data_IF_740628788662
#
_entry.id   IF_740628788662
#
_cell.length_a   1.000
_cell.length_b   1.000
_cell.length_c   1.000
_cell.angle_alpha   90.00
_cell.angle_beta   90.00
_cell.angle_gamma   90.00
#
_symmetry.space_group_name_H-M   'P 1'
#
loop_
_entity.id
_entity.type
_entity.pdbx_description
1 polymer ?
#
# COMPACT_ATOMS: atom_id res chain seq x y z
N UNK A 1 12.95 21.77 -32.51
CA UNK A 1 11.96 21.57 -31.46
C UNK A 1 13.00 22.18 -30.26
N UNK A 2 12.55 23.25 -30.25
CA UNK A 2 12.65 23.53 -28.85
C UNK A 2 12.69 22.40 -27.14
N UNK A 3 13.26 22.05 -26.58
CA UNK A 3 13.03 21.41 -25.30
C UNK A 3 12.98 22.51 -24.18
N UNK A 4 11.33 22.57 -23.83
CA UNK A 4 10.81 23.34 -22.91
C UNK A 4 11.50 22.72 -21.73
N UNK A 5 12.52 23.85 -21.21
CA UNK A 5 12.76 24.10 -19.93
C UNK A 5 12.53 23.13 -18.71
N UNK A 6 12.84 22.29 -18.41
CA UNK A 6 11.77 20.85 -17.42
C UNK A 6 11.63 22.43 -16.50
N UNK A 7 10.24 22.29 -16.19
CA UNK A 7 10.40 23.95 -14.71
C UNK A 7 10.83 22.66 -13.56
N UNK A 8 11.79 23.27 -12.39
CA UNK A 8 12.12 22.95 -11.45
C UNK A 8 11.48 22.14 -10.92
N UNK A 9 10.72 21.48 -10.51
CA UNK A 9 9.80 20.71 -9.24
C UNK A 9 10.31 21.54 -8.07
N UNK A 10 9.65 21.86 -7.36
CA UNK A 10 9.83 22.28 -6.00
C UNK A 10 9.14 21.37 -5.07
N UNK A 11 9.87 20.75 -4.00
CA UNK A 11 8.92 19.52 -3.15
C UNK A 11 7.97 20.31 -2.66
N UNK A 12 6.86 19.76 -2.52
CA UNK A 12 5.66 20.17 -1.68
C UNK A 12 5.80 20.47 -0.68
N UNK A 13 5.00 21.37 0.42
CA UNK A 13 5.18 22.07 1.45
C UNK A 13 4.83 20.98 2.77
N UNK A 14 5.32 20.47 3.49
CA UNK A 14 4.43 19.46 4.77
C UNK A 14 3.14 19.68 5.40
N UNK A 15 3.19 20.90 4.91
CA UNK A 15 1.56 21.61 5.69
C UNK A 15 0.86 20.62 4.69
N UNK A 16 0.71 20.86 3.14
CA UNK A 16 -0.03 20.60 2.22
C UNK A 16 0.20 18.81 2.34
N UNK A 17 1.57 17.99 2.67
CA UNK A 17 1.20 16.84 2.66
C UNK A 17 0.47 16.00 3.76
N UNK A 18 0.28 16.73 4.96
CA UNK A 18 0.02 16.27 6.06
C UNK A 18 -1.85 16.81 6.37
N UNK A 19 -1.86 17.96 5.57
CA UNK A 19 -3.57 17.65 5.61
C UNK A 19 -4.61 16.97 4.57
N UNK A 20 -3.63 16.28 3.54
CA UNK A 20 -3.96 15.42 2.42
C UNK A 20 -4.32 14.02 3.64
N UNK A 21 -3.28 13.68 4.45
CA UNK A 21 -3.12 12.91 5.16
C UNK A 21 -4.22 12.33 6.28
N UNK A 22 -4.20 13.57 7.06
CA UNK A 22 -5.11 13.50 8.19
C UNK A 22 -6.72 13.58 7.71
N UNK A 23 -7.02 14.19 6.57
CA UNK A 23 -8.18 14.31 5.76
C UNK A 23 -8.76 12.53 5.74
N UNK A 24 -7.86 11.97 5.07
CA UNK A 24 -7.92 10.87 4.40
C UNK A 24 -8.09 9.44 5.68
N UNK A 25 -7.37 10.21 6.74
CA UNK A 25 -7.61 9.24 8.02
C UNK A 25 -8.85 9.62 8.65
N UNK A 26 -9.31 10.88 8.28
CA UNK A 26 -10.25 11.28 9.34
C UNK A 26 -11.44 10.44 8.61
N UNK A 27 -11.55 10.16 7.44
CA UNK A 27 -12.90 9.92 6.63
C UNK A 27 -12.72 8.04 6.73
N UNK A 28 -11.87 7.79 7.01
CA UNK A 28 -11.49 6.44 7.07
C UNK A 28 -11.96 5.61 8.33
N UNK A 29 -11.55 6.72 9.47
CA UNK A 29 -11.99 6.22 10.76
C UNK A 29 -13.25 6.56 11.11
N UNK A 30 -13.86 7.46 10.48
CA UNK A 30 -15.50 7.95 10.69
C UNK A 30 -16.20 6.49 9.86
N UNK A 31 -15.47 5.98 8.88
CA UNK A 31 -16.45 4.76 7.82
C UNK A 31 -15.94 3.42 8.27
N UNK A 32 -14.98 3.10 9.53
CA UNK A 32 -14.40 1.93 9.89
C UNK A 32 -15.71 0.78 9.90
N UNK A 33 -16.85 0.86 9.83
CA UNK A 33 -17.80 0.08 9.98
C UNK A 33 -18.27 -0.99 9.05
N UNK A 34 -17.87 -0.28 7.58
CA UNK A 34 -17.71 -0.73 6.86
C UNK A 34 -16.93 -1.72 5.95
N UNK A 35 -15.79 -1.90 6.77
CA UNK A 35 -14.84 -2.75 6.74
C UNK A 35 -15.49 -4.42 7.44
N UNK A 36 -16.60 -4.42 7.88
CA UNK A 36 -17.03 -5.72 8.91
C UNK A 36 -17.69 -6.18 7.58
N UNK A 37 -16.58 -7.47 7.48
CA UNK A 37 -17.58 -8.49 7.45
C UNK A 37 -19.00 -9.06 7.52
N UNK A 38 -20.03 -8.90 6.22
CA UNK A 38 -21.10 -9.37 6.41
C UNK A 38 -21.09 -11.00 6.18
N UNK A 39 -22.65 -11.74 6.70
CA UNK A 39 -22.98 -13.05 6.48
C UNK A 39 -22.24 -13.47 5.01
N UNK A 40 -22.12 -12.90 3.90
CA UNK A 40 -22.32 -13.05 2.81
C UNK A 40 -20.99 -12.82 2.36
N UNK A 41 -20.18 -12.05 2.93
CA UNK A 41 -18.70 -12.26 3.12
C UNK A 41 -17.86 -13.29 3.53
N UNK A 42 -18.42 -13.88 4.51
CA UNK A 42 -18.36 -15.33 5.42
C UNK A 42 -18.69 -16.48 4.89
N UNK A 43 -19.55 -16.35 3.52
CA UNK A 43 -20.22 -17.83 3.03
C UNK A 43 -19.01 -18.37 2.12
N UNK A 44 -17.89 -17.98 2.10
CA UNK A 44 -16.85 -19.31 1.25
C UNK A 44 -16.05 -17.84 1.78
N UNK A 45 -14.77 -19.36 1.78
CA UNK A 45 -13.64 -18.77 1.56
C UNK A 45 -12.87 -17.47 0.21
N UNK A 46 -13.35 -17.58 -1.01
CA UNK A 46 -13.16 -16.76 -1.49
C UNK A 46 -13.82 -15.25 -1.62
N UNK A 47 -14.99 -15.76 -0.90
CA UNK A 47 -15.48 -14.08 -0.72
C UNK A 47 -15.08 -13.58 0.64
N UNK A 48 -14.84 -14.61 1.66
CA UNK A 48 -13.68 -13.62 2.65
C UNK A 48 -12.56 -13.11 2.46
N UNK A 49 -11.99 -13.80 1.31
CA UNK A 49 -10.37 -13.87 0.95
C UNK A 49 -10.74 -11.90 -0.12
N UNK A 50 -11.66 -11.76 -0.72
CA UNK A 50 -11.85 -10.64 -1.26
C UNK A 50 -12.19 -9.08 -0.21
N UNK A 51 -13.12 -9.63 0.91
CA UNK A 51 -12.73 -8.76 1.75
C UNK A 51 -12.40 -8.82 2.72
N UNK A 52 -10.62 -9.71 2.57
CA UNK A 52 -9.50 -9.57 3.78
C UNK A 52 -8.37 -8.46 2.88
N UNK A 53 -8.84 -8.57 1.46
CA UNK A 53 -7.98 -7.39 1.16
C UNK A 53 -7.97 -6.47 1.45
N UNK A 54 -8.99 -5.31 1.48
CA UNK A 54 -8.81 -4.17 2.13
C UNK A 54 -8.69 -3.78 3.67
N UNK A 55 -8.96 -4.88 4.67
CA UNK A 55 -8.69 -5.23 5.89
C UNK A 55 -7.06 -5.07 6.02
N UNK A 56 -6.48 -6.16 4.76
CA UNK A 56 -4.85 -6.08 5.10
C UNK A 56 -4.00 -4.63 4.56
N UNK A 57 -4.69 -4.08 3.74
CA UNK A 57 -4.49 -2.64 3.28
C UNK A 57 -4.82 -1.81 3.65
N UNK A 58 -5.51 -1.66 4.97
CA UNK A 58 -5.92 -0.69 6.31
C UNK A 58 -5.05 -1.02 7.12
N UNK A 59 -4.52 -2.44 7.63
CA UNK A 59 -3.47 -2.45 8.95
C UNK A 59 -2.02 -1.83 8.20
N UNK A 60 -1.43 -2.27 6.92
CA UNK A 60 0.04 -2.13 6.25
C UNK A 60 -0.21 -0.20 6.55
N UNK A 61 -1.46 0.09 5.91
CA UNK A 61 -1.49 1.55 5.34
C UNK A 61 -0.57 2.35 7.37
N UNK A 62 -1.77 1.89 8.34
CA UNK A 62 -1.92 2.51 9.84
C UNK A 62 -0.59 1.45 10.10
N UNK A 63 -0.33 0.73 10.00
CA UNK A 63 1.50 0.69 10.43
C UNK A 63 2.47 1.40 10.20
N UNK A 64 2.53 1.97 8.66
CA UNK A 64 3.51 2.98 8.20
C UNK A 64 2.92 4.20 8.48
N UNK A 65 1.89 4.62 9.16
CA UNK A 65 1.55 6.18 9.67
C UNK A 65 2.06 5.88 11.36
N UNK A 66 2.37 4.93 11.91
CA UNK A 66 2.63 4.43 13.39
C UNK A 66 4.23 4.65 13.15
N UNK A 67 5.01 3.91 12.03
CA UNK A 67 6.34 4.06 12.04
C UNK A 67 7.17 5.37 11.67
N UNK A 68 6.35 5.89 10.57
CA UNK A 68 6.68 7.67 10.39
C UNK A 68 6.95 8.39 11.30
N UNK A 69 6.05 8.39 12.36
CA UNK A 69 5.92 9.19 13.66
C UNK A 69 5.76 10.95 12.90
N UNK A 70 5.58 11.38 12.11
CA UNK A 70 4.98 12.39 11.57
C UNK A 70 3.76 13.08 11.75
N UNK A 71 3.04 11.76 11.99
CA UNK A 71 1.79 11.93 12.58
C UNK A 71 2.21 13.03 13.86
N UNK A 72 1.22 13.94 13.92
CA UNK A 72 0.45 14.53 14.98
C UNK A 72 0.06 13.16 16.31
N UNK A 73 -0.37 14.15 17.78
CA UNK A 73 -0.82 12.76 18.50
C UNK A 73 -1.84 12.39 17.86
N UNK A 74 -3.06 12.91 17.26
CA UNK A 74 -4.26 12.73 17.27
C UNK A 74 -4.17 11.61 15.52
N UNK A 75 -3.56 12.16 14.74
CA UNK A 75 -3.30 11.17 14.01
C UNK A 75 -2.66 9.99 13.90
N UNK A 76 -2.14 9.37 15.06
CA UNK A 76 -1.42 8.42 15.78
C UNK A 76 -2.30 7.66 16.25
N UNK A 77 -3.21 8.39 17.11
CA UNK A 77 -4.26 8.02 17.94
C UNK A 77 -5.12 7.24 17.35
N UNK A 78 -5.60 7.52 16.16
CA UNK A 78 -6.50 7.35 14.85
C UNK A 78 -6.08 5.89 14.51
N UNK A 79 -4.61 6.32 13.92
CA UNK A 79 -4.52 5.39 13.53
C UNK A 79 -3.88 4.28 13.80
N UNK A 80 -4.24 3.99 15.74
CA UNK A 80 -3.90 3.27 16.73
C UNK A 80 -5.35 2.11 17.06
N UNK A 81 -6.14 3.48 17.36
CA UNK A 81 -7.51 2.81 17.07
C UNK A 81 -8.27 2.09 16.00
N UNK A 82 -7.61 2.21 14.64
CA UNK A 82 -8.38 1.36 13.46
C UNK A 82 -7.21 0.57 13.55
N UNK A 83 -5.81 0.51 13.56
CA UNK A 83 -5.26 -1.16 13.75
C UNK A 83 -6.25 -1.96 15.10
N UNK A 84 -6.36 -1.59 15.94
CA UNK A 84 -6.78 -2.12 17.40
C UNK A 84 -8.46 -2.73 16.54
N UNK A 85 -8.84 -1.66 15.98
CA UNK A 85 -10.00 -2.29 15.36
C UNK A 85 -10.03 -3.57 14.43
N UNK A 86 -9.34 -3.23 13.73
CA UNK A 86 -8.97 -4.15 12.19
C UNK A 86 -8.23 -5.83 13.53
N UNK A 87 -7.63 -6.01 14.20
CA UNK A 87 -7.28 -6.77 14.70
C UNK A 87 -8.60 -7.27 15.37
N UNK A 88 -9.07 -6.78 16.45
CA UNK A 88 -9.97 -7.13 17.87
C UNK A 88 -11.43 -7.59 17.18
N UNK A 89 -11.63 -6.61 16.41
CA UNK A 89 -13.18 -6.53 15.72
C UNK A 89 -13.37 -6.98 14.56
N UNK A 90 -12.65 -6.63 13.35
CA UNK A 90 -12.91 -7.28 12.12
C UNK A 90 -12.06 -8.55 12.04
N UNK A 91 -11.08 -9.04 12.92
CA UNK A 91 -10.19 -10.06 12.43
C UNK A 91 -10.21 -11.27 13.80
N UNK A 92 -11.11 -10.90 14.48
CA UNK A 92 -11.52 -11.48 16.07
C UNK A 92 -10.48 -12.05 16.58
N UNK A 93 -9.23 -10.98 17.03
CA UNK A 93 -7.99 -11.17 17.24
C UNK A 93 -7.37 -12.33 16.66
N UNK A 94 -7.42 -12.42 15.37
CA UNK A 94 -6.77 -13.40 14.02
C UNK A 94 -7.67 -14.95 14.07
N UNK A 95 -9.07 -14.61 14.68
CA UNK A 95 -9.19 -16.60 14.26
C UNK A 95 -10.17 -16.74 13.13
N UNK A 96 -10.44 -15.22 12.35
CA UNK A 96 -10.98 -14.81 11.06
C UNK A 96 -9.84 -15.51 10.28
N UNK A 97 -8.11 -14.90 10.48
CA UNK A 97 -7.42 -15.31 9.45
C UNK A 97 -7.30 -17.02 9.70
N UNK A 98 -7.23 -17.55 11.39
CA UNK A 98 -6.88 -19.08 11.38
C UNK A 98 -7.94 -19.93 10.37
N UNK A 99 -9.35 -19.71 10.73
CA UNK A 99 -10.32 -20.07 10.04
C UNK A 99 -10.15 -20.32 8.27
N UNK A 100 -9.59 -19.14 7.94
CA UNK A 100 -9.60 -19.00 6.23
C UNK A 100 -8.15 -19.70 6.01
N UNK A 101 -7.28 -19.73 6.69
CA UNK A 101 -6.02 -20.46 6.96
C UNK A 101 -6.03 -22.31 7.28
N UNK A 102 -7.49 -22.74 7.99
CA UNK A 102 -7.46 -24.42 7.64
C UNK A 102 -8.13 -24.08 6.11
N UNK A 103 -9.13 -23.26 6.29
CA UNK A 103 -10.16 -23.53 4.99
C UNK A 103 -9.31 -23.81 3.32
N UNK A 104 -8.53 -22.69 3.13
CA UNK A 104 -7.76 -22.17 2.68
C UNK A 104 -5.84 -22.81 2.90
N UNK A 105 -5.41 -23.71 2.99
CA UNK A 105 -4.06 -24.03 3.58
C UNK A 105 -2.92 -23.40 2.70
N UNK A 106 -3.26 -23.18 1.41
CA UNK A 106 -2.08 -22.57 0.17
C UNK A 106 -2.63 -21.37 0.08
N UNK A 107 -3.78 -20.89 0.71
CA UNK A 107 -3.70 -19.02 0.13
C UNK A 107 -2.51 -18.61 1.21
N UNK A 108 -1.86 -17.51 0.74
CA UNK A 108 -0.78 -16.25 1.01
C UNK A 108 -1.84 -15.05 1.87
N UNK A 109 -2.66 -15.39 1.85
CA UNK A 109 -3.35 -14.05 2.28
C UNK A 109 -3.99 -13.97 3.69
N UNK A 110 -4.22 -14.80 4.87
CA UNK A 110 -3.95 -14.83 5.94
C UNK A 110 -2.49 -14.42 6.26
N UNK A 111 -1.51 -15.01 5.47
CA UNK A 111 0.24 -14.35 6.35
C UNK A 111 0.26 -12.81 5.95
N UNK A 112 -0.22 -12.54 4.63
CA UNK A 112 -0.35 -11.29 4.08
C UNK A 112 -0.79 -10.29 5.22
N UNK A 113 -1.75 -10.12 5.19
CA UNK A 113 -3.08 -9.87 6.17
C UNK A 113 -2.37 -9.67 8.31
N UNK A 114 -1.88 -10.74 8.36
CA UNK A 114 -1.39 -10.96 9.79
C UNK A 114 -0.22 -10.52 10.21
N UNK A 115 0.58 -10.18 8.62
CA UNK A 115 1.92 -9.40 9.08
C UNK A 115 2.59 -8.16 9.62
N UNK A 116 1.57 -7.46 9.52
CA UNK A 116 1.74 -6.14 9.93
C UNK A 116 1.46 -6.17 11.73
N UNK A 117 0.49 -6.93 12.13
CA UNK A 117 0.02 -7.26 13.39
C UNK A 117 1.00 -8.19 13.88
N UNK A 118 1.54 -8.83 13.33
CA UNK A 118 2.81 -9.81 13.92
C UNK A 118 3.99 -8.94 14.51
N UNK A 119 4.22 -7.90 13.57
CA UNK A 119 5.28 -7.01 13.59
C UNK A 119 5.22 -5.31 14.99
N UNK A 120 3.70 -5.62 15.21
CA UNK A 120 3.04 -4.84 16.11
C UNK A 120 3.00 -5.64 17.62
N UNK A 121 3.31 -6.78 17.43
CA UNK A 121 3.81 -7.96 18.47
C UNK A 121 2.17 -8.72 18.62
N UNK A 122 1.44 -8.43 18.27
CA UNK A 122 0.37 -9.88 18.47
C UNK A 122 0.54 -11.06 17.80
N UNK A 123 0.00 -11.94 18.72
CA UNK A 123 0.79 -13.42 17.98
C UNK A 123 -0.60 -13.88 18.20
N UNK A 124 -0.98 -15.13 17.25
CA UNK A 124 -1.68 -16.19 17.36
C UNK A 124 -1.42 -17.34 16.44
N UNK A 125 -1.50 -18.21 17.99
CA UNK A 125 -0.61 -19.78 17.85
C UNK A 125 -1.12 -20.56 16.99
N UNK A 126 -1.98 -20.61 16.32
CA UNK A 126 -3.12 -21.62 15.90
C UNK A 126 -2.82 -21.34 14.33
N UNK A 127 -3.59 -19.46 13.87
CA UNK A 127 -2.85 -19.13 12.52
C UNK A 127 -1.29 -19.66 12.33
N UNK A 128 -0.29 -19.37 13.25
CA UNK A 128 1.51 -19.38 12.81
C UNK A 128 1.53 -20.84 13.11
N UNK A 129 1.17 -21.96 13.67
CA UNK A 129 1.18 -23.32 13.32
C UNK A 129 0.74 -23.91 12.07
N UNK A 130 -0.89 -23.43 11.53
CA UNK A 130 -1.19 -23.50 10.68
C UNK A 130 -0.73 -23.31 9.34
N UNK A 131 -0.16 -21.81 9.30
CA UNK A 131 1.27 -21.45 7.89
C UNK A 131 2.15 -22.25 8.52
N UNK A 132 2.58 -22.60 9.56
CA UNK A 132 3.98 -23.78 9.66
C UNK A 132 3.62 -24.79 8.78
N UNK A 133 2.88 -25.29 8.47
CA UNK A 133 2.44 -26.98 8.19
C UNK A 133 2.39 -26.46 6.81
N UNK A 134 1.59 -25.83 6.10
CA UNK A 134 1.57 -25.15 4.80
C UNK A 134 2.34 -25.04 3.72
N UNK A 135 3.51 -24.04 4.64
CA UNK A 135 4.61 -23.90 4.22
C UNK A 135 5.34 -24.69 3.91
N UNK A 136 5.92 -25.77 4.97
CA UNK A 136 6.90 -27.26 4.97
C UNK A 136 6.30 -27.41 3.07
N UNK A 137 4.89 -27.48 2.35
CA UNK A 137 4.62 -28.37 1.03
C UNK A 137 5.57 -27.69 -0.21
N UNK A 138 5.60 -28.33 -1.28
CA UNK A 138 6.06 -28.08 -2.02
C UNK A 138 5.18 -27.25 -3.20
N UNK A 139 3.97 -27.07 -2.75
CA UNK A 139 2.92 -26.25 -2.86
C UNK A 139 3.06 -24.85 -2.91
N UNK A 140 3.67 -25.16 -1.84
CA UNK A 140 3.45 -23.26 -0.95
C UNK A 140 4.36 -23.08 -1.83
N UNK A 141 5.90 -23.59 -1.94
CA UNK A 141 7.04 -23.03 -3.09
C UNK A 141 6.34 -22.47 -4.46
N UNK A 142 5.87 -23.44 -5.09
CA UNK A 142 5.16 -23.33 -6.63
C UNK A 142 4.40 -22.87 -6.66
N UNK A 143 3.47 -21.99 -5.49
CA UNK A 143 2.34 -21.41 -6.04
C UNK A 143 2.27 -20.44 -7.32
N UNK A 144 1.35 -20.76 -8.35
CA UNK A 144 1.35 -19.27 -9.20
C UNK A 144 1.07 -18.40 -9.08
N UNK A 145 2.06 -17.08 -9.01
CA UNK A 145 1.47 -15.68 -8.79
C UNK A 145 2.11 -15.03 -9.43
N UNK A 146 1.57 -13.55 -9.79
CA UNK A 146 1.80 -12.89 -10.93
C UNK A 146 3.28 -12.27 -9.84
N UNK A 147 4.16 -12.17 -10.75
CA UNK A 147 5.69 -11.96 -10.15
C UNK A 147 5.77 -11.20 -8.41
N UNK A 148 5.09 -9.57 -9.10
CA UNK A 148 5.20 -8.57 -7.84
C UNK A 148 4.51 -9.25 -6.76
N UNK A 149 3.43 -10.24 -6.67
CA UNK A 149 2.76 -10.82 -5.22
C UNK A 149 3.97 -11.98 -4.47
N UNK A 150 4.59 -11.97 -5.37
CA UNK A 150 5.49 -13.38 -4.64
C UNK A 150 6.45 -12.59 -3.97
N UNK A 151 6.86 -11.24 -4.46
CA UNK A 151 7.53 -10.57 -3.27
C UNK A 151 6.88 -9.90 -2.35
N UNK A 152 5.39 -9.80 -2.37
CA UNK A 152 4.55 -9.71 -1.18
C UNK A 152 4.83 -10.56 -0.86
N UNK A 153 4.53 -12.00 -0.52
CA UNK A 153 4.73 -12.88 -0.03
C UNK A 153 5.98 -13.41 0.85
N UNK A 154 6.90 -13.08 0.25
CA UNK A 154 8.57 -13.43 1.25
C UNK A 154 8.75 -12.16 1.77
N UNK A 155 8.35 -10.85 1.72
CA UNK A 155 8.12 -9.77 2.34
C UNK A 155 7.34 -10.08 3.68
N UNK A 156 6.29 -10.66 3.39
CA UNK A 156 5.51 -11.02 5.15
C UNK A 156 6.20 -12.38 5.74
N UNK A 157 6.95 -13.11 5.14
CA UNK A 157 7.31 -14.30 5.37
C UNK A 157 8.68 -13.69 6.52
N UNK A 158 9.43 -12.58 6.01
CA UNK A 158 10.31 -11.65 6.91
C UNK A 158 9.95 -11.09 7.77
N UNK A 159 8.72 -10.56 7.64
CA UNK A 159 8.18 -9.72 8.88
C UNK A 159 7.67 -10.30 9.78
N UNK A 160 7.10 -11.57 9.84
CA UNK A 160 6.93 -12.86 11.08
C UNK A 160 7.76 -13.52 11.42
N UNK A 161 9.50 -13.66 11.05
CA UNK A 161 10.87 -13.89 11.41
C UNK A 161 10.57 -15.41 10.50
N UNK A 162 9.87 -15.42 9.41
CA UNK A 162 10.26 -16.77 9.21
C UNK A 162 10.93 -16.98 8.23
N UNK A 163 11.73 -17.83 7.74
CA UNK A 163 13.05 -17.68 6.70
C UNK A 163 12.32 -18.10 5.37
N UNK A 164 13.10 -16.57 4.41
CA UNK A 164 11.41 -16.78 2.92
C UNK A 164 11.43 -18.09 1.81
N UNK A 165 10.47 -18.37 1.58
CA UNK A 165 10.24 -19.46 0.52
C UNK A 165 11.06 -19.47 -0.51
N UNK A 166 11.57 -17.88 -1.04
CA UNK A 166 12.23 -18.12 -2.04
C UNK A 166 13.25 -17.04 -1.71
N UNK A 167 14.29 -16.95 -3.40
CA UNK A 167 15.50 -15.79 -3.39
C UNK A 167 14.72 -14.76 -3.85
N UNK A 168 15.16 -13.53 -3.16
CA UNK A 168 13.77 -12.37 -3.30
C UNK A 168 14.90 -11.22 -4.42
N UNK A 169 15.79 -11.64 -4.64
CA UNK A 169 16.35 -10.97 -5.82
C UNK A 169 15.93 -11.67 -7.48
N UNK A 170 16.13 -13.05 -7.16
CA UNK A 170 15.62 -13.98 -8.32
C UNK A 170 13.88 -13.67 -8.60
N UNK A 171 12.87 -12.91 -7.25
CA UNK A 171 11.73 -12.60 -7.52
C UNK A 171 11.59 -12.00 -8.13
N UNK A 172 12.46 -10.14 -7.51
CA UNK A 172 12.60 -9.00 -7.76
C UNK A 172 12.86 -9.22 -9.88
N UNK A 173 14.04 -10.22 -10.21
CA UNK A 173 14.21 -10.26 -11.90
C UNK A 173 13.12 -10.74 -12.62
N UNK A 174 12.23 -11.42 -12.07
CA UNK A 174 11.00 -11.64 -12.76
C UNK A 174 9.60 -10.68 -12.87
N UNK A 175 9.82 -9.52 -12.37
CA UNK A 175 8.76 -8.57 -12.48
C UNK A 175 9.17 -7.77 -13.48
N UNK A 176 7.96 -7.01 -13.87
CA UNK A 176 8.11 -6.36 -15.32
C UNK A 176 9.36 -5.07 -14.79
N UNK A 177 8.88 -4.31 -13.39
CA UNK A 177 10.07 -3.25 -13.43
C UNK A 177 11.51 -4.18 -12.95
N UNK A 178 12.16 -5.19 -12.81
CA UNK A 178 13.09 -5.71 -12.32
C UNK A 178 13.74 -6.12 -13.96
N UNK A 179 13.09 -6.10 -15.01
CA UNK A 179 13.42 -6.45 -16.29
C UNK A 179 13.86 -5.05 -17.29
N UNK A 180 13.17 -4.04 -16.18
CA UNK A 180 13.59 -2.73 -17.17
C UNK A 180 13.32 -2.72 -18.62
N UNK A 181 12.42 -2.89 -18.69
CA UNK A 181 11.78 -2.68 -20.41
C UNK A 181 11.70 -1.44 -20.85
N UNK A 182 11.04 -0.96 -22.13
CA UNK A 182 10.34 0.31 -22.79
C UNK A 182 9.60 1.11 -21.64
N UNK A 183 9.26 1.87 -21.37
CA UNK A 183 8.81 2.58 -19.99
C UNK A 183 7.60 3.12 -20.81
N UNK A 184 7.40 3.25 -22.11
CA UNK A 184 6.39 3.85 -22.57
C UNK A 184 4.94 2.83 -23.13
N UNK A 185 5.35 1.35 -22.90
CA UNK A 185 4.34 0.31 -22.65
C UNK A 185 3.77 -0.28 -21.13
N UNK A 186 3.88 1.27 -20.64
CA UNK A 186 3.07 0.90 -18.91
C UNK A 186 1.50 1.55 -19.23
N UNK A 187 1.11 0.31 -19.48
CA UNK A 187 -0.53 -0.20 -19.49
C UNK A 187 -0.97 -0.02 -17.71
N UNK A 188 -2.34 0.53 -17.45
CA UNK A 188 -3.06 0.32 -16.33
C UNK A 188 -2.65 -0.85 -14.96
N UNK A 189 -2.45 -1.92 -15.39
CA UNK A 189 -2.15 -2.99 -14.66
C UNK A 189 -0.91 -3.07 -14.70
N UNK A 190 0.15 -3.01 -15.60
CA UNK A 190 1.85 -2.76 -15.29
C UNK A 190 2.20 -1.38 -14.11
N UNK A 191 1.23 -0.40 -14.33
CA UNK A 191 1.89 0.63 -13.46
C UNK A 191 1.27 -0.05 -11.96
N UNK A 192 0.44 -0.35 -11.56
CA UNK A 192 -0.08 -1.01 -10.22
C UNK A 192 0.94 -2.52 -10.45
N UNK A 193 1.55 -3.02 -10.74
CA UNK A 193 2.58 -3.99 -10.82
C UNK A 193 3.96 -3.44 -10.46
N UNK A 194 4.32 -2.12 -11.00
CA UNK A 194 5.49 -1.41 -10.50
C UNK A 194 5.47 -0.80 -8.98
N UNK A 195 3.96 -0.04 -8.84
CA UNK A 195 4.08 0.00 -7.52
C UNK A 195 3.80 -0.66 -6.10
N UNK A 196 3.52 -1.85 -6.86
CA UNK A 196 2.95 -3.34 -5.96
C UNK A 196 4.91 -3.52 -5.99
N UNK A 197 5.47 -3.79 -7.14
CA UNK A 197 7.02 -3.92 -6.86
C UNK A 197 7.89 -3.31 -5.64
N UNK A 198 7.71 -1.91 -6.16
CA UNK A 198 8.56 -0.81 -4.90
C UNK A 198 7.86 -1.41 -3.89
N UNK A 199 6.96 -1.49 -3.16
CA UNK A 199 6.08 -1.09 -2.04
C UNK A 199 6.82 -2.63 -1.07
N UNK A 200 7.08 -3.59 -1.94
CA UNK A 200 7.35 -4.41 -1.32
C UNK A 200 9.06 -5.28 -1.59
N UNK A 201 9.74 -4.09 -2.23
CA UNK A 201 11.17 -3.85 -2.30
C UNK A 201 11.75 -3.36 -1.10
N UNK A 202 11.18 -2.10 -0.91
CA UNK A 202 11.50 -1.32 0.23
C UNK A 202 10.56 -1.29 1.66
N UNK A 203 10.10 -2.46 1.53
CA UNK A 203 9.51 -2.69 3.14
C UNK A 203 8.45 -1.42 2.99
N UNK A 204 7.06 -1.10 2.37
CA UNK A 204 6.62 0.06 2.71
C UNK A 204 7.39 1.56 2.21
N UNK A 205 8.72 1.52 2.42
CA UNK A 205 9.42 2.85 2.42
C UNK A 205 10.21 2.90 3.37
N UNK A 206 10.42 1.90 4.26
CA UNK A 206 11.29 1.58 5.23
C UNK A 206 12.67 1.65 4.86
N UNK A 207 12.91 0.99 4.16
CA UNK A 207 14.12 0.62 3.38
C UNK A 207 14.24 0.99 1.68
N UNK A 208 14.15 2.59 1.45
CA UNK A 208 14.28 2.74 0.26
C UNK A 208 16.05 2.25 -0.31
N UNK A 209 17.10 2.16 0.16
CA UNK A 209 18.29 1.75 -0.04
C UNK A 209 18.36 0.31 -0.18
N UNK A 210 17.07 -0.31 -0.14
CA UNK A 210 16.90 -1.90 -1.49
C UNK A 210 16.56 -1.85 -2.09
N UNK A 211 16.41 -0.63 -3.02
CA UNK A 211 16.00 -0.31 -4.55
C UNK A 211 17.36 -0.65 -5.00
N UNK A 212 17.56 -1.85 -5.88
CA UNK A 212 19.21 -1.65 -6.77
C UNK A 212 19.29 -0.20 -7.77
N UNK A 213 19.98 0.30 -7.93
CA UNK A 213 21.00 1.59 -8.63
C UNK A 213 20.41 1.59 -10.00
N UNK A 214 19.89 0.60 -10.55
CA UNK A 214 19.45 0.23 -12.10
C UNK A 214 17.97 0.57 -12.34
N UNK A 215 17.88 -0.27 -10.82
CA UNK A 215 16.07 0.27 -10.61
C UNK A 215 16.10 1.36 -10.32
N UNK A 216 16.58 2.16 -9.47
CA UNK A 216 16.43 3.14 -8.95
C UNK A 216 16.76 4.52 -10.06
N UNK A 217 17.44 4.50 -10.67
CA UNK A 217 18.04 4.90 -12.21
C UNK A 217 16.74 5.00 -12.69
N UNK A 218 16.15 3.88 -13.41
CA UNK A 218 14.94 3.71 -14.19
C UNK A 218 13.40 4.42 -13.57
N UNK A 219 13.47 4.30 -12.28
CA UNK A 219 12.33 5.01 -12.09
C UNK A 219 12.80 6.81 -11.17
N UNK A 220 14.03 6.73 -11.13
CA UNK A 220 14.45 8.47 -11.50
C UNK A 220 13.95 8.92 -12.63
N UNK A 221 13.87 8.39 -13.75
CA UNK A 221 14.15 8.74 -15.00
C UNK A 221 12.23 8.95 -15.29
N UNK A 222 11.79 7.88 -15.70
CA UNK A 222 10.70 7.72 -15.88
C UNK A 222 9.49 7.66 -15.81
N UNK A 223 9.44 8.19 -14.05
CA UNK A 223 8.08 8.04 -12.54
C UNK A 223 7.99 9.55 -13.17
N UNK A 224 8.22 10.94 -13.22
CA UNK A 224 7.81 11.91 -13.32
C UNK A 224 6.69 12.02 -14.50
N UNK A 225 7.19 11.55 -16.09
CA UNK A 225 6.06 11.10 -17.05
C UNK A 225 5.00 10.66 -16.94
N UNK A 226 5.16 9.04 -16.17
CA UNK A 226 4.10 8.70 -15.80
C UNK A 226 3.17 9.29 -14.35
N UNK A 227 3.52 10.22 -13.65
CA UNK A 227 2.88 10.92 -12.57
C UNK A 227 2.12 11.75 -13.51
N UNK A 228 2.89 12.55 -14.25
CA UNK A 228 1.96 13.06 -15.41
C UNK A 228 0.54 12.81 -15.85
N UNK A 229 1.00 11.85 -16.98
CA UNK A 229 -0.01 11.12 -17.78
C UNK A 229 -0.89 10.62 -16.38
N UNK A 230 -1.10 10.29 -15.38
CA UNK A 230 -1.64 9.43 -14.81
C UNK A 230 -2.94 11.24 -14.28
N UNK A 231 -2.22 11.82 -13.87
CA UNK A 231 -2.76 13.38 -13.37
C UNK A 231 -3.81 14.16 -14.26
N UNK A 232 -2.95 13.68 -15.52
CA UNK A 232 -3.93 14.19 -16.71
C UNK A 232 -5.40 13.54 -17.14
N UNK A 233 -4.75 11.96 -16.88
CA UNK A 233 -5.94 11.08 -17.06
C UNK A 233 -6.98 11.01 -15.41
N UNK A 234 -6.96 12.03 -14.68
CA UNK A 234 -7.64 12.08 -13.30
C UNK A 234 -7.77 11.03 -12.85
N UNK A 235 -6.32 9.42 -12.85
CA UNK A 235 -6.68 8.53 -11.92
C UNK A 235 -5.84 9.12 -10.88
N UNK A 236 -6.26 9.01 -9.89
CA UNK A 236 -6.33 9.66 -8.46
C UNK A 236 -5.79 8.54 -8.13
N UNK A 237 -6.60 7.34 -7.85
CA UNK A 237 -5.83 5.82 -7.20
C UNK A 237 -4.18 5.88 -7.51
N UNK A 238 -4.31 5.52 -8.79
CA UNK A 238 -2.70 5.40 -9.36
C UNK A 238 -1.72 6.04 -8.92
N UNK A 239 -2.36 7.50 -9.52
CA UNK A 239 -1.25 8.72 -9.21
C UNK A 239 -1.00 8.41 -8.32
N UNK A 240 -1.56 8.12 -6.60
CA UNK A 240 -0.91 8.40 -5.19
C UNK A 240 -0.54 7.55 -5.14
N UNK A 241 -0.96 6.11 -5.62
CA UNK A 241 0.17 4.98 -5.61
C UNK A 241 1.85 5.08 -5.84
N UNK A 242 1.83 5.92 -7.30
CA UNK A 242 2.98 6.57 -8.01
C UNK A 242 3.79 7.48 -6.95
N UNK A 243 2.65 8.11 -6.14
CA UNK A 243 3.36 9.29 -5.43
C UNK A 243 4.17 8.64 -4.34
N UNK A 244 4.04 7.36 -3.70
CA UNK A 244 4.68 6.72 -2.72
C UNK A 244 5.73 6.26 -3.19
N UNK A 245 5.61 5.61 -4.83
CA UNK A 245 6.88 4.98 -5.10
C UNK A 245 7.88 6.16 -4.99
N UNK A 246 7.97 7.43 -5.43
CA UNK A 246 8.50 8.39 -5.62
C UNK A 246 8.93 8.75 -4.10
N UNK A 247 7.88 8.87 -2.93
CA UNK A 247 8.49 8.74 -1.80
C UNK A 247 9.45 7.44 -0.93
N UNK A 248 9.24 6.74 -1.93
CA UNK A 248 10.05 5.51 -1.76
C UNK A 248 11.40 5.57 -2.27
N UNK A 249 11.80 6.47 -2.91
CA UNK A 249 12.64 6.92 -3.78
C UNK A 249 14.41 6.79 -2.75
N UNK A 250 15.41 6.75 -2.97
CA UNK A 250 16.38 7.30 -2.42
C UNK A 250 16.32 8.81 -2.20
N UNK A 251 16.41 9.83 -3.11
CA UNK A 251 15.90 10.84 -3.30
C UNK A 251 14.56 11.26 -4.19
N UNK A 252 13.55 11.59 -3.49
CA UNK A 252 12.13 11.88 -3.82
C UNK A 252 12.16 13.29 -4.52
N UNK A 253 11.46 13.24 -5.51
CA UNK A 253 10.74 15.08 -6.22
C UNK A 253 10.27 15.22 -5.08
N UNK A 254 9.48 14.72 -4.84
CA UNK A 254 7.80 15.07 -3.81
C UNK A 254 7.15 16.47 -4.62
N UNK A 255 7.35 16.35 -5.86
CA UNK A 255 6.44 18.11 -7.23
C UNK A 255 5.17 18.21 -6.53
N UNK A 256 5.38 19.37 -5.76
CA UNK A 256 4.22 20.27 -5.34
C UNK A 256 3.47 20.92 -6.18
N UNK A 257 3.75 20.74 -7.60
CA UNK A 257 2.14 20.88 -8.32
C UNK A 257 1.44 19.16 -8.72
N UNK A 258 2.14 18.32 -8.76
CA UNK A 258 1.55 17.34 -8.16
C UNK A 258 0.54 17.05 -7.09
N UNK A 259 1.21 17.54 -6.35
CA UNK A 259 0.44 17.11 -4.83
C UNK A 259 -0.67 18.11 -4.99
N UNK A 260 -0.49 19.50 -5.33
CA UNK A 260 -1.33 20.57 -5.09
C UNK A 260 -2.56 19.72 -5.91
N UNK A 261 -2.25 19.35 -7.34
CA UNK A 261 -3.55 18.44 -8.18
C UNK A 261 -4.28 17.07 -7.33
N UNK A 262 -3.33 16.36 -6.62
CA UNK A 262 -3.44 15.56 -5.60
C UNK A 262 -4.65 15.96 -5.00
N UNK A 263 -4.35 16.72 -3.97
CA UNK A 263 -4.57 17.27 -3.09
C UNK A 263 -6.65 18.21 -3.12
N UNK A 264 -6.21 18.65 -4.52
CA UNK A 264 -7.51 19.40 -5.13
C UNK A 264 -8.34 18.68 -5.35
N UNK A 265 -8.10 16.75 -5.67
CA UNK A 265 -9.37 16.04 -6.37
C UNK A 265 -9.51 15.37 -5.03
N UNK A 266 -9.52 15.80 -3.25
CA UNK A 266 -9.74 15.30 -2.35
C UNK A 266 -11.19 15.74 -1.93
N UNK A 267 -11.62 14.74 -1.89
CA UNK A 267 -13.35 15.79 -1.46
C UNK A 267 -13.31 16.26 -0.50
N UNK A 268 -14.41 16.99 0.04
CA UNK A 268 -14.54 17.91 1.06
C UNK A 268 -14.51 17.01 2.47
N UNK A 269 -15.06 15.84 2.58
CA UNK A 269 -15.63 14.81 3.22
C UNK A 269 -14.08 14.28 3.96
N UNK A 270 -12.88 14.28 3.09
CA UNK A 270 -11.37 13.65 2.87
C UNK A 270 -11.40 12.20 2.00
N UNK A 271 -12.78 11.88 1.31
CA UNK A 271 -12.06 10.88 0.43
C UNK A 271 -11.62 10.95 -0.76
N UNK A 272 -10.73 10.21 -1.52
CA UNK A 272 -10.10 10.26 -2.83
C UNK A 272 -10.94 9.50 -3.30
N UNK A 273 -11.59 9.97 -4.93
CA UNK A 273 -12.17 9.24 -5.97
C UNK A 273 -11.11 8.14 -6.78
N UNK A 274 -11.61 7.13 -6.88
CA UNK A 274 -10.68 6.28 -8.03
C UNK A 274 -9.83 7.08 -8.78
N UNK A 275 -11.18 7.70 -9.98
CA UNK A 275 -10.71 8.44 -10.87
C UNK A 275 -12.29 9.81 -11.14
N UNK A 276 -11.43 11.06 -11.77
CA UNK A 276 -12.55 11.62 -11.74
C UNK A 276 -12.92 12.47 -10.88
N UNK A 277 -14.15 12.88 -10.21
CA UNK A 277 -14.35 12.86 -9.23
C UNK A 277 -15.15 11.98 -8.34
N UNK A 278 -16.26 12.27 -6.90
CA UNK A 278 -16.40 10.97 -6.37
C UNK A 278 -17.92 10.67 -7.13
N UNK A 279 -17.79 9.55 -7.12
CA UNK A 279 -19.11 8.47 -7.16
C UNK A 279 -19.90 9.07 -6.35
N UNK A 280 -21.63 8.67 -6.96
CA UNK A 280 -23.00 9.01 -6.73
C UNK A 280 -23.42 8.03 -6.39
N UNK A 281 -24.44 7.41 -5.55
CA UNK A 281 -25.46 6.54 -5.02
C UNK A 281 -25.42 5.82 -3.73
N UNK A 282 -25.46 4.33 -3.82
CA UNK A 282 -25.39 4.25 -2.19
C UNK A 282 -24.12 4.27 -0.96
N UNK A 283 -24.06 4.38 0.16
CA UNK A 283 -23.14 5.17 0.83
C UNK A 283 -21.82 3.40 1.01
N UNK A 284 -22.68 2.02 0.95
CA UNK A 284 -21.43 0.57 0.73
C UNK A 284 -20.96 1.34 -0.02
N UNK A 285 -21.58 1.38 -2.05
CA UNK A 285 -21.21 1.59 -2.98
C UNK A 285 -19.99 2.24 -3.26
N UNK A 286 -20.54 3.44 -2.65
CA UNK A 286 -18.98 4.39 -2.70
C UNK A 286 -18.21 4.23 -2.03
N UNK A 287 -18.62 3.80 -0.72
CA UNK A 287 -17.43 3.13 0.59
C UNK A 287 -16.46 2.24 -0.56
N UNK A 288 -17.06 0.93 -0.96
CA UNK A 288 -16.40 0.04 -1.65
C UNK A 288 -15.48 0.33 -3.00
N UNK A 289 -15.87 1.63 -3.40
CA UNK A 289 -15.00 2.18 -4.41
C UNK A 289 -13.61 3.08 -4.09
N UNK A 290 -14.00 3.65 -2.57
CA UNK A 290 -13.28 5.37 -2.33
C UNK A 290 -12.21 4.66 -1.73
N UNK A 291 -12.35 3.38 -0.69
CA UNK A 291 -11.61 3.05 0.93
C UNK A 291 -10.20 3.39 -0.26
N UNK A 292 -9.73 2.09 -0.74
CA UNK A 292 -8.76 1.86 -1.39
C UNK A 292 -7.76 3.65 -1.88
N UNK A 293 -8.05 4.31 -2.88
CA UNK A 293 -7.65 5.65 -3.17
C UNK A 293 -7.47 6.56 -1.97
N UNK A 294 -8.00 5.82 -0.46
CA UNK A 294 -8.27 7.07 0.63
C UNK A 294 -7.22 6.29 1.89
N UNK A 295 -6.87 4.94 1.62
CA UNK A 295 -6.01 4.61 2.27
C UNK A 295 -4.03 5.02 1.45
N UNK A 296 -4.62 4.92 0.16
CA UNK A 296 -3.43 5.35 -0.67
C UNK A 296 -2.98 6.78 -0.17
N UNK A 297 -4.14 7.59 -0.07
CA UNK A 297 -3.81 8.80 -0.08
C UNK A 297 -3.39 9.49 1.43
N UNK A 298 -3.67 8.15 2.53
CA UNK A 298 -3.05 8.84 4.10
C UNK A 298 -1.45 8.04 3.74
N UNK A 299 -1.41 7.18 3.32
CA UNK A 299 0.02 6.66 3.00
C UNK A 299 1.01 7.47 2.36
N UNK A 300 0.37 8.00 1.30
CA UNK A 300 1.52 8.77 0.26
C UNK A 300 1.83 9.98 0.88
N UNK A 301 0.82 10.54 1.99
CA UNK A 301 1.26 11.66 2.34
C UNK A 301 2.13 12.07 3.90
N UNK A 302 1.80 10.07 4.50
CA UNK A 302 2.68 10.29 5.54
C UNK A 302 3.80 9.54 5.18
N UNK A 303 4.38 8.96 3.94
CA UNK A 303 5.61 8.75 3.67
C UNK A 303 5.99 10.39 2.91
N UNK A 304 5.76 11.16 2.34
CA UNK A 304 6.02 12.17 1.68
C UNK A 304 6.05 13.39 2.97
N UNK A 305 5.57 13.28 3.60
CA UNK A 305 5.80 14.33 5.08
C UNK A 305 7.09 13.73 5.80
N UNK A 306 7.22 12.49 6.04
CA UNK A 306 8.40 12.21 6.77
C UNK A 306 9.65 12.55 5.55
N UNK A 307 9.57 12.06 4.76
CA UNK A 307 10.22 12.20 3.64
C UNK A 307 11.29 14.18 3.19
N UNK A 308 9.77 14.91 3.22
CA UNK A 308 9.96 16.29 3.39
C UNK A 308 10.82 16.85 5.26
N UNK A 309 10.03 16.30 5.61
CA UNK A 309 11.04 16.75 7.11
C UNK A 309 12.15 16.55 8.02
N UNK A 310 12.64 15.17 6.87
CA UNK A 310 13.76 14.50 6.60
C UNK A 310 15.15 15.10 6.15
N UNK A 311 14.75 15.77 4.64
CA UNK A 311 15.19 16.65 3.57
C UNK A 311 15.45 17.72 4.39
N UNK A 312 14.69 18.61 4.93
CA UNK A 312 14.62 20.18 5.71
C UNK A 312 15.77 20.04 7.09
N UNK A 313 16.09 19.07 7.59
CA UNK A 313 16.87 18.73 8.52
C UNK A 313 18.11 18.32 8.75
N UNK A 314 18.64 18.41 7.18
CA UNK A 314 19.89 18.18 6.84
C UNK A 314 20.78 19.18 5.98
#
# INVERSE_FOLDING_TARGET
MTVTAASLAYPASPALLHRVGDRALSWLDAHRDFFRLTPEDRATGSATIERLKPIGELAINMQVLFREGVAGSRQRTRAGALLDFAWRELLDGGNVLAALQHDEPHSPVPLEVYAPFHELGHRHPGLEAALEVSRRTTTWTALEMVPNRRLGVLNAERKVGLTPSADFDQALARTWLGRLPEPWTVQLHIAYDVTHTVFHLTNWGEAPDRIPPDVAAYLTRYLPAWLDDWADLEHWDLLGELLVVDACLPRPTLDARLWERYAAAQAESGAMPIQHGMPEGDPDVVFDQVHHPTLVAAFASAMATSRALTTDAG
#
